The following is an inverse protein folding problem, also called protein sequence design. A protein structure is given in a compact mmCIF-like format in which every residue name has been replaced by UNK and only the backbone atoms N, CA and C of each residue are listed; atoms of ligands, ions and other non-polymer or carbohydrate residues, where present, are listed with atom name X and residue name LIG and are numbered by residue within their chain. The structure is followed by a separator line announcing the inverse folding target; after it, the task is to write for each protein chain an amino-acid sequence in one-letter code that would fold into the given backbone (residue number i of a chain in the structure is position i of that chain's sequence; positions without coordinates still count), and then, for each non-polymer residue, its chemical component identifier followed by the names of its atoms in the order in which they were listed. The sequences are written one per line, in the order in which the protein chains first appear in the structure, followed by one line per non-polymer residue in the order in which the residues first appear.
data_IF_415546647084
#
_entry.id   IF_415546647084
#
_cell.length_a   1.000
_cell.length_b   1.000
_cell.length_c   1.000
_cell.angle_alpha   90.00
_cell.angle_beta   90.00
_cell.angle_gamma   90.00
#
_symmetry.space_group_name_H-M   'P 1'
#
loop_
_entity.id
_entity.type
_entity.pdbx_description
1 polymer ?
#
# COMPACT_ATOMS: atom_id res chain seq x y z
N UNK A 1 1.09 -7.15 -4.61
CA UNK A 1 0.42 -6.06 -3.55
C UNK A 1 -0.31 -5.23 -4.06
N UNK A 2 -1.67 -5.53 -3.03
CA UNK A 2 -2.87 -4.83 -3.67
C UNK A 2 -3.03 -3.13 -3.47
N UNK A 3 -1.83 -2.44 -3.23
CA UNK A 3 -1.85 -0.85 -3.23
C UNK A 3 -2.38 -0.30 -4.30
N UNK A 4 -2.23 -0.57 -5.46
CA UNK A 4 -2.59 0.11 -6.57
C UNK A 4 -4.52 0.48 -6.59
N UNK A 5 -5.33 -1.27 -5.86
CA UNK A 5 -6.53 -1.30 -6.02
C UNK A 5 -6.59 -0.17 -4.36
N UNK A 6 -6.19 -0.60 -3.19
CA UNK A 6 -6.51 0.37 -2.32
C UNK A 6 -6.32 1.42 -2.81
N UNK A 7 -5.34 2.07 -3.15
CA UNK A 7 -5.54 3.74 -3.83
C UNK A 7 -6.82 4.08 -4.55
N UNK A 8 -6.90 3.17 -5.64
CA UNK A 8 -7.99 3.61 -6.64
C UNK A 8 -9.62 3.63 -5.62
N UNK A 9 -9.50 2.36 -4.69
CA UNK A 9 -10.97 2.61 -3.66
C UNK A 9 -11.21 3.36 -3.50
N UNK A 10 -9.76 4.27 -2.67
CA UNK A 10 -9.86 5.41 -1.67
C UNK A 10 -9.91 6.64 -2.77
N UNK A 11 -10.10 6.68 -4.15
CA UNK A 11 -10.14 7.65 -5.23
C UNK A 11 -8.89 8.88 -4.88
N UNK A 12 -7.79 8.45 -4.63
CA UNK A 12 -6.30 9.15 -4.59
C UNK A 12 -5.52 8.85 -5.77
N UNK A 13 -5.04 9.97 -6.27
CA UNK A 13 -3.92 9.80 -6.81
C UNK A 13 -2.67 9.32 -6.68
N UNK A 14 -1.64 9.01 -7.07
CA UNK A 14 -0.22 8.10 -6.79
C UNK A 14 0.74 9.47 -6.17
N UNK A 15 0.23 10.37 -6.07
CA UNK A 15 0.93 12.35 -5.67
C UNK A 15 0.14 11.56 -4.29
N UNK A 16 -1.12 11.84 -4.29
CA UNK A 16 -1.78 12.23 -3.03
C UNK A 16 -0.95 11.20 -1.93
N UNK A 17 -1.13 9.99 -2.33
CA UNK A 17 -0.90 8.91 -1.62
C UNK A 17 0.90 9.03 -0.93
N UNK A 18 1.78 9.59 -2.03
CA UNK A 18 2.62 9.86 -1.68
C UNK A 18 3.27 10.92 -0.64
N UNK A 19 2.37 12.04 -0.70
CA UNK A 19 2.48 12.87 0.10
C UNK A 19 1.82 12.34 1.39
N UNK A 20 0.78 11.56 1.38
CA UNK A 20 0.05 11.24 2.97
C UNK A 20 0.79 10.28 3.49
N UNK A 21 2.05 9.55 2.93
CA UNK A 21 3.00 9.00 3.48
C UNK A 21 4.23 8.99 3.29
N UNK A 22 4.56 10.80 3.07
CA UNK A 22 5.73 11.51 2.92
C UNK A 22 6.79 10.55 2.57
N UNK A 23 6.38 10.23 1.49
CA UNK A 23 6.81 9.50 -0.12
C UNK A 23 7.31 10.36 -0.86
N UNK A 24 7.93 9.88 -1.91
CA UNK A 24 7.75 10.19 -3.51
C UNK A 24 6.64 10.03 -4.49
N UNK A 25 6.10 10.47 -4.99
CA UNK A 25 5.37 9.85 -6.12
C UNK A 25 6.42 8.30 -7.05
N UNK A 26 7.28 8.54 -7.63
CA UNK A 26 7.99 7.30 -8.15
C UNK A 26 8.21 6.25 -7.29
N UNK A 27 8.45 6.45 -5.82
CA UNK A 27 8.34 5.01 -5.02
C UNK A 27 7.19 4.42 -5.04
N UNK A 28 5.86 5.42 -4.66
CA UNK A 28 4.36 4.12 -5.12
C UNK A 28 4.61 3.77 -6.63
N UNK A 29 5.02 4.34 -7.71
CA UNK A 29 4.65 3.71 -8.91
C UNK A 29 5.49 2.31 -8.88
N UNK A 30 6.28 2.53 -8.43
CA UNK A 30 7.37 1.42 -8.27
C UNK A 30 6.92 0.34 -7.20
N UNK A 31 6.24 0.52 -6.70
CA UNK A 31 5.50 -0.65 -5.53
C UNK A 31 4.52 -1.02 -6.42
N UNK A 32 3.66 -0.17 -7.28
CA UNK A 32 2.71 -0.32 -7.97
C UNK A 32 2.54 -1.54 -9.47
N UNK A 33 3.88 -1.39 -10.02
CA UNK A 33 4.32 -2.24 -11.06
C UNK A 33 5.03 -3.31 -10.28
N UNK A 34 5.51 -3.40 -9.14
CA UNK A 34 6.31 -4.63 -8.75
C UNK A 34 8.04 -3.92 -8.42
N UNK A 35 8.38 -3.56 -9.34
CA UNK A 35 9.87 -2.61 -9.86
C UNK A 35 10.53 -2.49 -8.57
N UNK A 36 10.06 -2.72 -7.21
CA UNK A 36 10.63 -2.08 -6.22
C UNK A 36 9.83 -3.07 -5.34
N UNK A 37 10.22 -3.72 -4.10
CA UNK A 37 9.31 -3.93 -2.92
C UNK A 37 9.84 -2.96 -1.93
N UNK A 38 8.98 -2.84 -0.96
CA UNK A 38 8.72 -1.83 0.34
C UNK A 38 9.54 -3.20 1.39
N UNK A 39 9.87 -2.11 2.10
CA UNK A 39 10.79 -2.69 3.47
C UNK A 39 9.65 -2.97 4.59
N UNK A 40 9.96 -3.48 5.46
CA UNK A 40 8.60 -4.09 6.55
C UNK A 40 7.89 -2.44 7.02
N UNK A 41 8.78 -1.54 7.24
CA UNK A 41 8.16 -0.37 7.83
C UNK A 41 7.32 0.60 6.90
N UNK A 42 7.59 0.16 5.77
CA UNK A 42 6.73 0.66 4.73
C UNK A 42 5.42 -0.25 4.68
N UNK A 43 5.56 -1.30 4.31
CA UNK A 43 4.34 -2.22 4.69
C UNK A 43 3.56 -1.69 5.48
N UNK A 44 4.23 -1.85 6.91
CA UNK A 44 3.05 -1.26 7.94
C UNK A 44 2.83 -0.31 8.11
N UNK A 45 3.24 0.62 7.29
CA UNK A 45 2.64 2.64 7.17
C UNK A 45 1.61 2.29 6.23
N UNK A 46 1.42 1.40 4.94
CA UNK A 46 0.82 1.42 4.41
C UNK A 46 -0.34 0.41 4.35
N UNK A 47 -0.12 -0.80 5.21
CA UNK A 47 -1.00 -1.23 5.90
C UNK A 47 -2.56 -0.61 7.10
N UNK A 48 -1.45 0.09 7.75
CA UNK A 48 -2.16 1.02 8.66
C UNK A 48 -2.90 2.56 7.77
N UNK A 49 -2.17 2.84 7.11
CA UNK A 49 -3.09 4.24 6.38
C UNK A 49 -4.06 3.62 5.32
N UNK A 50 -4.01 2.44 4.90
CA UNK A 50 -5.66 1.73 3.98
C UNK A 50 -6.46 0.80 5.18
N UNK A 51 -5.95 0.84 6.57
CA UNK A 51 -6.67 0.13 7.57
C UNK A 51 -6.27 -1.32 7.27
N UNK A 52 -5.65 -1.60 6.83
CA UNK A 52 -6.04 -3.59 6.36
C UNK A 52 -5.09 -3.98 7.94
N UNK A 53 -4.65 -5.31 6.94
CA UNK A 53 -3.42 -6.29 7.19
C UNK A 53 -2.87 -6.45 6.26
N UNK A 54 -1.21 -6.47 6.87
CA UNK A 54 -0.11 -7.03 5.55
C UNK A 54 -0.36 -8.11 5.00
N UNK A 55 -0.91 -8.72 5.87
CA UNK A 55 -1.29 -10.25 4.79
C UNK A 55 -1.94 -10.23 3.59
N UNK A 56 -3.17 -9.04 3.93
CA UNK A 56 -4.17 -8.93 3.19
C UNK A 56 -3.43 -8.03 1.57
N UNK A 57 -2.87 -6.74 2.11
CA UNK A 57 -2.04 -6.35 1.66
C UNK A 57 -1.28 -6.84 0.69
N UNK A 58 -0.02 -7.91 0.92
CA UNK A 58 0.66 -8.86 0.43
C UNK A 58 -0.14 -9.80 -0.33
N UNK A 59 -1.82 -9.89 -0.51
CA UNK A 59 -2.02 -11.10 -1.50
C UNK A 59 -2.29 -12.41 -0.87
N UNK A 60 -1.60 -12.45 0.74
CA UNK A 60 -1.95 -13.56 1.10
C UNK A 60 -3.09 -14.19 1.56
N UNK A 61 -4.20 -12.94 1.62
CA UNK A 61 -5.63 -13.52 1.88
C UNK A 61 -6.27 -12.18 1.75
N UNK A 62 -7.50 -12.84 1.38
CA UNK A 62 -8.85 -12.10 0.94
C UNK A 62 -9.47 -11.18 1.99
N UNK A 63 -8.84 -11.48 3.10
CA UNK A 63 -9.64 -10.81 4.47
C UNK A 63 -8.75 -9.83 5.13
N UNK A 64 -9.14 -8.22 4.74
CA UNK A 64 -8.85 -7.11 5.39
C UNK A 64 -8.21 -7.07 6.71
N UNK A 65 -8.71 -7.92 7.89
CA UNK A 65 -8.30 -7.82 8.60
C UNK A 65 -7.57 -8.97 9.19
N UNK A 66 -6.90 -9.64 8.95
CA UNK A 66 -6.84 -11.27 9.20
C UNK A 66 -5.33 -10.51 10.21
N UNK A 67 -5.29 -11.48 11.57
CA UNK A 67 -3.72 -11.02 12.40
C UNK A 67 -3.71 -9.29 12.66
N UNK A 68 -4.69 -8.56 12.26
CA UNK A 68 -4.51 -7.01 12.51
C UNK A 68 -4.52 -6.44 14.31
#
# INVERSE_FOLDING_TARGET
MRLKELRKEKNISQLKLALDLSMNQNTISRYETGEREADYKTLIKIADYFNVSIDYLLERTDNPKINK
#
